data_IF_023681563116
#
_entry.id   IF_023681563116
#
_cell.length_a   1.000
_cell.length_b   1.000
_cell.length_c   1.000
_cell.angle_alpha   90.00
_cell.angle_beta   90.00
_cell.angle_gamma   90.00
#
_symmetry.space_group_name_H-M   'P 1'
#
loop_
_entity.id
_entity.type
_entity.pdbx_description
1 polymer ?
#
# COMPACT_ATOMS: atom_id res chain seq x y z
N UNK A 1 -17.20 -37.12 20.29
CA UNK A 1 -17.61 -36.08 19.69
C UNK A 1 -16.79 -34.83 20.21
N UNK A 2 -15.64 -35.08 20.37
CA UNK A 2 -14.69 -33.55 20.67
C UNK A 2 -13.24 -33.67 19.57
N UNK A 3 -13.48 -34.64 19.25
CA UNK A 3 -12.41 -34.75 17.82
C UNK A 3 -12.91 -33.72 16.87
N UNK A 4 -14.36 -33.38 16.64
CA UNK A 4 -14.36 -32.62 15.40
C UNK A 4 -14.28 -31.12 15.35
N UNK A 5 -14.09 -30.50 16.83
CA UNK A 5 -14.06 -29.37 17.25
C UNK A 5 -12.90 -28.77 16.99
N UNK A 6 -12.00 -29.57 17.12
CA UNK A 6 -10.17 -29.50 17.38
C UNK A 6 -9.59 -29.35 14.99
N UNK A 7 -10.17 -30.01 14.37
CA UNK A 7 -10.05 -30.05 13.21
C UNK A 7 -10.67 -28.49 12.65
N UNK A 8 -11.84 -28.30 13.00
CA UNK A 8 -11.62 -26.79 12.37
C UNK A 8 -11.08 -25.54 12.66
N UNK A 9 -10.62 -25.87 13.86
CA UNK A 9 -9.75 -24.76 14.21
C UNK A 9 -8.38 -24.73 13.53
N UNK A 10 -7.67 -25.86 13.18
CA UNK A 10 -6.83 -26.00 12.73
C UNK A 10 -6.80 -25.43 10.99
N UNK A 11 -7.80 -25.63 10.23
CA UNK A 11 -8.47 -25.27 8.78
C UNK A 11 -7.98 -23.99 8.51
N UNK A 12 -8.91 -23.15 9.64
CA UNK A 12 -8.74 -21.62 9.75
C UNK A 12 -7.96 -21.12 9.85
N UNK A 13 -6.30 -20.82 9.74
CA UNK A 13 -5.08 -20.83 10.42
C UNK A 13 -4.22 -20.58 9.41
N UNK A 14 -4.95 -21.84 8.10
CA UNK A 14 -4.12 -21.82 7.02
C UNK A 14 -4.57 -20.46 5.89
N UNK A 15 -4.95 -19.61 6.13
CA UNK A 15 -5.91 -18.57 4.94
C UNK A 15 -4.98 -17.61 5.20
N UNK A 16 -4.01 -17.12 6.28
CA UNK A 16 -3.45 -15.81 5.61
C UNK A 16 -2.44 -15.72 5.10
N UNK A 17 -2.94 -15.25 3.79
CA UNK A 17 -2.18 -15.13 2.39
C UNK A 17 -0.89 -14.12 2.56
N UNK A 18 0.53 -15.14 2.52
CA UNK A 18 1.40 -14.11 2.58
C UNK A 18 1.44 -13.48 1.77
N UNK A 19 0.83 -12.29 2.36
CA UNK A 19 1.65 -11.16 0.85
C UNK A 19 3.14 -10.84 0.75
N UNK A 20 3.27 -10.82 -0.63
CA UNK A 20 4.52 -10.76 -0.67
C UNK A 20 4.91 -9.18 -1.04
N UNK A 21 5.61 -8.76 0.26
CA UNK A 21 6.21 -7.20 0.06
C UNK A 21 6.34 -7.12 -1.86
N UNK A 22 6.26 -5.92 -2.66
CA UNK A 22 6.77 -5.35 -3.49
C UNK A 22 6.74 -4.20 -3.65
N UNK A 23 7.24 -4.03 -4.74
CA UNK A 23 7.35 -2.34 -5.01
C UNK A 23 6.54 -2.53 -6.23
N UNK A 24 5.81 -1.19 -6.29
CA UNK A 24 5.27 -1.12 -7.78
C UNK A 24 5.10 0.44 -8.03
N UNK A 25 4.59 0.62 -9.18
CA UNK A 25 4.50 2.51 -9.76
C UNK A 25 3.22 2.68 -10.13
N UNK A 26 2.83 3.87 -9.53
CA UNK A 26 1.28 4.64 -9.07
C UNK A 26 0.64 4.43 -10.13
N UNK A 27 -0.31 4.96 -10.51
CA UNK A 27 -1.14 5.29 -11.89
C UNK A 27 -0.90 6.83 -11.98
N UNK A 28 -0.76 7.37 -13.36
CA UNK A 28 -0.39 8.70 -13.29
C UNK A 28 -1.53 9.51 -12.83
N UNK A 29 -1.37 10.51 -12.58
CA UNK A 29 -2.41 11.07 -11.48
C UNK A 29 -2.75 10.49 -10.60
N UNK A 30 -2.20 10.17 -10.07
CA UNK A 30 -2.27 9.43 -8.28
C UNK A 30 -2.31 10.55 -7.04
N UNK A 31 -3.13 11.23 -6.95
CA UNK A 31 -3.49 12.15 -5.91
C UNK A 31 -3.14 11.70 -4.71
N UNK A 32 -2.16 12.06 -3.91
CA UNK A 32 -1.59 11.55 -2.61
C UNK A 32 -2.47 12.47 -1.47
N UNK A 33 -2.40 12.12 -0.30
CA UNK A 33 -2.94 12.81 0.65
C UNK A 33 -2.83 12.35 1.67
N UNK A 34 -2.19 13.50 2.98
CA UNK A 34 -1.69 12.95 4.54
C UNK A 34 -2.14 12.52 4.91
N UNK A 35 -3.81 12.29 5.02
CA UNK A 35 -4.90 11.64 6.25
C UNK A 35 -5.89 10.99 4.47
N UNK A 36 -6.59 10.04 5.23
CA UNK A 36 -7.51 9.53 4.72
C UNK A 36 -8.29 10.14 4.49
N UNK A 37 -8.59 11.19 3.53
CA UNK A 37 -9.33 12.25 2.90
C UNK A 37 -9.13 12.43 1.80
N UNK A 38 -10.68 12.41 0.97
CA UNK A 38 -10.30 13.06 -0.64
C UNK A 38 -10.69 14.79 -0.26
N UNK A 39 -9.60 15.34 0.58
CA UNK A 39 -10.16 16.76 0.31
C UNK A 39 -9.11 17.04 -0.13
N UNK A 40 -9.01 18.79 -0.90
CA UNK A 40 -7.83 19.83 -1.41
C UNK A 40 -6.76 19.85 -0.10
N UNK A 41 -7.24 20.31 0.88
CA UNK A 41 -6.94 20.57 2.28
C UNK A 41 -5.43 19.77 2.61
N UNK A 42 -5.41 18.57 2.88
CA UNK A 42 -4.50 17.81 2.79
C UNK A 42 -4.20 16.88 1.34
N UNK A 43 -3.99 17.13 0.44
CA UNK A 43 -3.40 16.95 -0.66
C UNK A 43 -1.99 17.13 -1.07
N UNK A 44 -1.06 16.00 -1.08
CA UNK A 44 0.35 16.08 -0.98
C UNK A 44 1.21 16.30 -2.40
N UNK A 45 1.68 17.33 -3.04
CA UNK A 45 2.37 17.25 -4.03
C UNK A 45 3.72 16.25 -3.65
N UNK A 46 3.77 15.32 -4.65
CA UNK A 46 5.19 14.22 -4.17
C UNK A 46 5.58 14.18 -6.00
N UNK A 47 6.69 13.98 -5.43
CA UNK A 47 7.61 13.89 -7.16
C UNK A 47 7.45 12.62 -7.70
N UNK A 48 7.83 11.44 -8.81
CA UNK A 48 7.49 10.37 -9.16
C UNK A 48 7.86 9.34 -8.18
N UNK A 49 7.16 8.95 -7.36
CA UNK A 49 7.60 7.92 -6.27
C UNK A 49 6.65 5.92 -7.05
N UNK A 50 7.53 5.13 -6.33
CA UNK A 50 6.94 3.92 -6.35
C UNK A 50 6.53 3.30 -4.90
N UNK A 51 5.54 2.76 -4.88
CA UNK A 51 5.11 2.22 -3.43
C UNK A 51 5.34 0.77 -3.05
N UNK A 52 5.12 0.83 -1.90
CA UNK A 52 5.35 -0.80 -1.12
C UNK A 52 3.88 -1.59 -1.13
N UNK A 53 3.70 -2.73 -1.76
CA UNK A 53 2.53 -3.46 -1.26
C UNK A 53 2.35 -4.87 -0.54
N UNK A 54 1.91 -4.99 0.47
CA UNK A 54 0.25 -4.23 -0.06
C UNK A 54 0.05 -2.96 0.98
N UNK A 55 -0.90 -2.27 0.86
CA UNK A 55 -1.03 -1.14 1.19
C UNK A 55 -1.77 -1.28 2.54
N UNK A 56 -1.63 -0.44 4.02
CA UNK A 56 -2.77 -1.06 4.94
C UNK A 56 -4.32 0.15 4.39
N UNK A 57 -4.92 -0.54 4.92
CA UNK A 57 -6.29 -0.43 4.18
C UNK A 57 -6.90 0.46 5.48
N UNK A 58 -7.65 1.23 5.12
CA UNK A 58 -9.07 2.11 5.52
C UNK A 58 -10.37 1.62 5.79
N UNK A 59 -10.91 1.62 6.62
CA UNK A 59 -13.00 1.06 6.30
C UNK A 59 -13.25 2.22 5.31
N UNK A 60 -12.35 3.24 5.20
CA UNK A 60 -13.64 4.23 4.01
C UNK A 60 -12.81 4.36 2.28
N UNK A 61 -11.85 3.18 2.19
CA UNK A 61 -11.62 2.88 0.84
C UNK A 61 -9.77 3.72 0.73
N UNK A 62 -9.21 4.33 1.53
CA UNK A 62 -7.83 4.34 0.97
C UNK A 62 -7.23 3.37 1.86
N UNK A 63 -5.57 3.71 1.05
CA UNK A 63 -4.76 2.57 1.12
C UNK A 63 -3.33 3.69 1.43
N UNK A 64 -3.12 3.33 2.63
CA UNK A 64 -1.67 4.03 3.10
C UNK A 64 -0.63 3.24 2.43
N UNK A 65 0.14 3.64 1.78
CA UNK A 65 1.21 3.10 0.99
C UNK A 65 2.52 3.49 1.72
N UNK A 66 3.67 2.56 2.26
CA UNK A 66 5.32 3.28 1.93
C UNK A 66 5.29 3.84 1.05
N UNK A 67 6.33 4.92 1.09
CA UNK A 67 6.60 5.61 -0.41
C UNK A 67 8.25 5.07 -0.77
N UNK A 68 8.38 4.96 -1.73
CA UNK A 68 9.91 4.26 -2.29
C UNK A 68 10.11 5.74 -3.31
N UNK A 69 11.02 6.52 -2.67
CA UNK A 69 11.52 7.64 -3.32
C UNK A 69 12.72 7.30 -5.02
N UNK A 70 13.14 8.15 -5.93
CA UNK A 70 14.66 8.07 -6.53
C UNK A 70 15.67 8.38 -5.69
N UNK A 71 16.96 7.98 -5.99
CA UNK A 71 17.89 8.11 -4.71
C UNK A 71 18.54 9.77 -4.87
N UNK A 72 17.82 10.49 -5.89
CA UNK A 72 18.45 11.73 -5.90
C UNK A 72 17.25 12.62 -4.52
N UNK A 73 16.26 12.25 -4.40
CA UNK A 73 14.96 12.37 -3.22
C UNK A 73 15.41 11.80 -2.24
N UNK A 74 16.07 10.80 -2.10
CA UNK A 74 16.46 10.17 -1.01
C UNK A 74 17.38 11.20 0.17
N UNK A 75 16.85 11.16 1.49
CA UNK A 75 17.25 12.29 2.75
C UNK A 75 16.37 13.59 2.69
N UNK A 76 15.74 13.99 1.60
CA UNK A 76 14.49 14.53 1.36
C UNK A 76 13.79 14.87 3.25
N UNK A 77 14.26 15.54 4.14
CA UNK A 77 13.28 15.46 5.40
C UNK A 77 11.82 15.72 5.18
N UNK A 78 11.72 16.88 4.42
CA UNK A 78 10.32 17.70 3.99
C UNK A 78 9.61 16.48 3.62
N UNK A 79 9.84 15.20 2.86
CA UNK A 79 9.51 14.11 2.22
C UNK A 79 8.78 13.04 2.99
N UNK A 80 7.60 12.81 2.92
CA UNK A 80 6.90 12.25 3.90
C UNK A 80 6.90 10.26 3.70
N UNK A 81 7.06 9.72 4.52
CA UNK A 81 7.07 8.22 4.45
C UNK A 81 6.45 7.34 3.64
N UNK A 82 5.32 7.85 4.23
CA UNK A 82 3.83 7.15 3.79
C UNK A 82 2.86 8.17 3.39
N UNK A 83 1.81 8.38 2.33
CA UNK A 83 0.89 8.55 2.03
C UNK A 83 -0.41 8.01 1.95
N UNK A 84 -1.43 8.46 1.93
CA UNK A 84 -2.66 7.92 1.43
C UNK A 84 -2.84 8.30 -0.10
N UNK A 85 -3.80 7.23 -0.52
CA UNK A 85 -4.39 7.15 -2.31
C UNK A 85 -5.57 6.65 -1.66
N UNK A 86 -6.65 6.60 -2.88
CA UNK A 86 -7.70 5.66 -3.09
C UNK A 86 -7.21 4.35 -3.66
N UNK A 87 -7.34 3.24 -2.90
CA UNK A 87 -7.06 1.86 -3.09
C UNK A 87 -7.57 1.36 -4.49
N UNK A 88 -7.49 2.28 -5.46
CA UNK A 88 -7.48 1.98 -6.67
C UNK A 88 -6.60 2.09 -7.88
N UNK A 89 -5.64 2.85 -6.78
CA UNK A 89 -4.34 3.68 -7.52
C UNK A 89 -3.44 2.90 -8.36
N UNK A 90 -2.74 1.60 -7.59
CA UNK A 90 -1.64 0.73 -8.23
C UNK A 90 -2.33 0.32 -9.69
N UNK A 91 -1.09 0.63 -10.52
CA UNK A 91 -0.96 -0.29 -11.49
C UNK A 91 -0.12 -1.65 -11.74
N UNK A 92 -0.38 -2.25 -12.49
CA UNK A 92 0.44 -3.80 -12.26
C UNK A 92 1.58 -3.71 -12.30
N UNK A 93 2.09 -4.62 -11.75
CA UNK A 93 3.36 -5.25 -11.68
C UNK A 93 4.63 -4.31 -13.09
N UNK A 94 5.28 -3.83 -12.08
CA UNK A 94 6.76 -4.17 -13.06
C UNK A 94 7.35 -5.28 -13.16
N UNK A 95 7.32 -6.32 -14.18
CA UNK A 95 7.96 -7.29 -13.88
C UNK A 95 9.63 -7.25 -14.37
N UNK A 96 10.46 -7.30 -13.16
CA UNK A 96 11.76 -6.71 -13.26
C UNK A 96 12.40 -8.34 -13.58
N UNK A 97 11.92 -8.92 -14.72
CA UNK A 97 12.93 -9.75 -15.39
C UNK A 97 13.61 -9.67 -16.74
N UNK A 98 15.02 -9.50 -16.29
CA UNK A 98 15.54 -9.51 -17.80
C UNK A 98 15.00 -10.63 -19.00
#
# INVERSE_FOLDING_TARGET
MRFLVTALVVLMAGAASSASAGIFTVREGTKFYAKPSASEDVLIDLPEVRVQVPPLQDARGFCRFTLVYKIADQGNPDLPASAWARCVSTDRLIDSRP
#
